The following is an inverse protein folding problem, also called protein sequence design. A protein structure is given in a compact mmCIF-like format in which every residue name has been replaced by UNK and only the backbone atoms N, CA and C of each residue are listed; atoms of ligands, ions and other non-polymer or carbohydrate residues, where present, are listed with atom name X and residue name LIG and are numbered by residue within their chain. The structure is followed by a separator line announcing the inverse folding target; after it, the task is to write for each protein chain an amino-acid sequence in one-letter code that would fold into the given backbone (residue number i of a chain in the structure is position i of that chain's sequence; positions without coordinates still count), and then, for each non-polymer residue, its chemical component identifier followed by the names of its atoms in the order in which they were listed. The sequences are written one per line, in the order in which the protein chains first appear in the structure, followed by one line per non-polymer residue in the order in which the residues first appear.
data_IF_537406054810
#
_entry.id   IF_537406054810
#
_cell.length_a   1.000
_cell.length_b   1.000
_cell.length_c   1.000
_cell.angle_alpha   90.00
_cell.angle_beta   90.00
_cell.angle_gamma   90.00
#
_symmetry.space_group_name_H-M   'P 1'
#
loop_
_entity.id
_entity.type
_entity.pdbx_description
1 polymer ?
#
# COMPACT_ATOMS: atom_id res chain seq x y z
N UNK A 1 -12.55 -3.56 4.89
CA UNK A 1 -12.15 -1.48 4.46
C UNK A 1 -12.27 -0.53 5.85
N UNK A 2 -11.48 -0.69 6.55
CA UNK A 2 -12.03 0.18 7.86
C UNK A 2 -12.26 1.47 8.32
N UNK A 3 -11.54 2.08 7.53
CA UNK A 3 -11.97 3.40 7.33
C UNK A 3 -13.16 4.00 6.39
N UNK A 4 -13.33 3.20 5.49
CA UNK A 4 -14.35 3.41 4.67
C UNK A 4 -15.82 2.85 5.41
N UNK A 5 -15.53 1.51 5.89
CA UNK A 5 -16.61 1.37 6.93
C UNK A 5 -17.16 2.17 7.78
N UNK A 6 -16.12 3.09 8.86
CA UNK A 6 -16.53 3.86 9.62
C UNK A 6 -16.87 4.54 9.27
N UNK A 7 -16.84 5.68 7.96
CA UNK A 7 -17.02 7.09 8.02
C UNK A 7 -17.35 7.47 6.59
N UNK A 8 -18.13 5.96 5.84
CA UNK A 8 -18.74 6.48 4.52
C UNK A 8 -19.51 5.06 4.14
N UNK A 9 -20.01 3.79 4.78
CA UNK A 9 -20.37 2.82 5.36
C UNK A 9 -20.37 2.07 4.13
N UNK A 10 -18.52 1.71 4.32
CA UNK A 10 -18.33 0.90 3.44
C UNK A 10 -17.69 1.40 1.65
N UNK A 11 -18.33 2.29 1.28
CA UNK A 11 -18.54 2.95 -0.24
C UNK A 11 -17.10 3.53 -0.28
N UNK A 12 -16.17 2.37 -1.24
CA UNK A 12 -15.05 3.29 -1.57
C UNK A 12 -14.99 3.39 -2.95
N UNK A 13 -13.88 3.82 -3.58
CA UNK A 13 -13.38 3.48 -5.26
C UNK A 13 -12.15 3.59 -5.50
N UNK A 14 -11.62 2.93 -6.07
CA UNK A 14 -9.93 2.70 -6.19
C UNK A 14 -9.87 3.23 -7.96
N UNK A 15 -9.08 4.48 -8.29
CA UNK A 15 -9.03 4.46 -9.34
C UNK A 15 -7.53 4.57 -9.97
N UNK A 16 -7.63 3.10 -11.04
CA UNK A 16 -6.35 3.26 -11.85
C UNK A 16 -5.38 4.21 -12.38
N UNK A 17 -4.26 4.76 -12.24
CA UNK A 17 -3.16 5.86 -12.41
C UNK A 17 -2.51 5.29 -13.46
N UNK A 18 -1.15 5.39 -12.45
CA UNK A 18 -0.04 4.48 -13.49
C UNK A 18 0.38 3.14 -12.84
N UNK A 19 1.38 2.68 -13.61
CA UNK A 19 1.79 1.17 -13.43
C UNK A 19 2.99 1.25 -14.57
N UNK A 20 4.07 1.36 -14.58
CA UNK A 20 4.87 1.31 -15.56
C UNK A 20 5.64 -0.27 -15.58
N UNK A 21 5.52 -1.07 -14.69
CA UNK A 21 6.25 -2.85 -14.92
C UNK A 21 5.32 -2.96 -14.67
N UNK A 22 5.24 -3.85 -16.35
CA UNK A 22 4.70 -5.16 -16.93
C UNK A 22 4.83 -6.25 -16.20
N UNK A 23 5.86 -6.33 -15.82
CA UNK A 23 6.34 -8.04 -14.81
C UNK A 23 5.51 -7.69 -13.27
N UNK A 24 5.42 -6.40 -12.49
CA UNK A 24 5.00 -6.51 -12.03
C UNK A 24 3.84 -5.67 -11.55
N UNK A 25 3.56 -5.15 -11.99
CA UNK A 25 1.54 -4.10 -11.42
C UNK A 25 1.43 -5.17 -11.71
N UNK A 26 0.44 -6.22 -12.04
CA UNK A 26 -0.31 -7.15 -12.17
C UNK A 26 -0.47 -7.75 -10.51
N UNK A 27 0.88 -8.24 -9.86
CA UNK A 27 0.55 -8.60 -8.98
C UNK A 27 0.27 -7.73 -7.71
N UNK A 28 0.40 -5.91 -7.78
CA UNK A 28 0.15 -5.11 -7.15
C UNK A 28 -1.29 -4.74 -7.16
N UNK A 29 -1.80 -4.66 -8.44
CA UNK A 29 -3.10 -4.67 -8.98
C UNK A 29 -4.30 -5.83 -8.68
N UNK A 30 -3.90 -6.78 -8.54
CA UNK A 30 -4.45 -8.03 -8.04
C UNK A 30 -4.52 -8.23 -6.56
N UNK A 31 -3.37 -7.66 -5.97
CA UNK A 31 -3.53 -7.46 -4.11
C UNK A 31 -4.72 -6.14 -3.63
N UNK A 32 -4.79 -5.02 -4.72
CA UNK A 32 -5.89 -4.28 -4.24
C UNK A 32 -7.06 -4.53 -4.71
N UNK A 33 -7.28 -5.67 -5.48
CA UNK A 33 -8.44 -6.21 -5.79
C UNK A 33 -9.11 -7.42 -5.27
N UNK A 34 -8.03 -7.84 -4.64
CA UNK A 34 -8.56 -8.64 -3.36
C UNK A 34 -8.75 -7.79 -2.32
N UNK A 35 -8.22 -6.93 -1.74
CA UNK A 35 -8.59 -6.13 -0.72
C UNK A 35 -10.14 -5.62 -0.38
N UNK A 36 -10.16 -4.83 -1.84
CA UNK A 36 -11.74 -4.61 -1.96
C UNK A 36 -12.74 -5.31 -2.23
N UNK A 37 -12.64 -7.36 -2.77
CA UNK A 37 -13.28 -7.75 -2.74
C UNK A 37 -13.27 -8.51 -1.18
N UNK A 38 -12.50 -8.50 -0.79
CA UNK A 38 -12.47 -9.05 0.67
C UNK A 38 -12.53 -10.23 0.64
N UNK A 39 -11.43 -11.13 -0.28
CA UNK A 39 -10.73 -12.65 -0.42
C UNK A 39 -9.86 -12.47 -0.56
N UNK A 40 -9.16 -13.92 -0.24
CA UNK A 40 -7.79 -13.81 -0.64
C UNK A 40 -8.03 -15.19 -1.68
N UNK A 41 -7.16 -14.90 -2.80
CA UNK A 41 -6.67 -16.11 -3.43
C UNK A 41 -4.94 -16.37 -3.31
N UNK A 42 -4.72 -17.69 -3.82
CA UNK A 42 -3.74 -18.43 -4.15
C UNK A 42 -2.83 -18.02 -4.77
N UNK A 43 -3.17 -16.82 -5.72
CA UNK A 43 -2.01 -15.99 -6.15
C UNK A 43 -0.35 -15.69 -5.52
N UNK A 44 0.39 -16.13 -5.55
CA UNK A 44 1.75 -15.81 -5.28
C UNK A 44 2.55 -15.19 -5.95
N UNK A 45 2.88 -14.00 -5.29
CA UNK A 45 3.77 -13.00 -5.35
C UNK A 45 5.50 -13.32 -5.66
N UNK A 46 6.11 -14.13 -6.88
CA UNK A 46 7.16 -14.30 -6.90
C UNK A 46 8.39 -12.91 -6.74
N UNK A 47 7.87 -12.03 -6.57
CA UNK A 47 9.02 -11.21 -6.39
C UNK A 47 9.23 -10.16 -4.89
N UNK A 48 7.93 -10.71 -4.62
CA UNK A 48 7.89 -10.05 -3.02
C UNK A 48 9.11 -10.44 -1.68
N UNK A 49 9.43 -12.08 -2.22
CA UNK A 49 10.56 -12.42 -1.26
C UNK A 49 11.74 -11.32 -1.26
N UNK A 50 12.15 -10.65 -2.43
CA UNK A 50 13.17 -10.04 -2.59
C UNK A 50 12.82 -8.73 -2.70
N UNK A 51 11.72 -8.45 -2.58
CA UNK A 51 11.42 -6.80 -2.34
C UNK A 51 11.59 -6.98 -1.07
N UNK A 52 11.38 -7.56 0.20
CA UNK A 52 11.52 -7.77 1.43
C UNK A 52 12.76 -7.38 2.05
N UNK A 53 14.14 -8.29 1.18
CA UNK A 53 14.92 -8.21 1.41
C UNK A 53 16.29 -6.62 1.38
N UNK A 54 15.22 -5.83 0.53
CA UNK A 54 14.90 -4.97 0.02
C UNK A 54 15.24 -3.29 0.31
N UNK A 55 14.45 -3.62 1.95
CA UNK A 55 13.90 -2.67 2.27
C UNK A 55 14.95 -2.10 3.12
N UNK A 56 14.57 -1.04 3.25
CA UNK A 56 15.59 0.48 3.94
C UNK A 56 15.64 0.16 5.56
N UNK A 57 16.64 0.28 5.56
CA UNK A 57 17.74 -0.15 7.36
C UNK A 57 16.71 0.62 8.04
N UNK A 58 17.16 0.22 9.61
CA UNK A 58 16.50 1.04 10.46
C UNK A 58 16.69 3.08 10.45
N UNK A 59 17.63 3.23 10.18
CA UNK A 59 18.29 4.45 10.20
C UNK A 59 17.80 5.49 9.07
N UNK A 60 17.94 4.61 7.92
CA UNK A 60 17.32 5.63 7.12
C UNK A 60 15.23 5.16 7.36
N UNK A 61 14.57 4.20 8.00
CA UNK A 61 13.18 4.43 8.37
C UNK A 61 13.08 5.19 9.44
N UNK A 62 14.01 5.13 9.96
CA UNK A 62 13.64 6.27 11.44
C UNK A 62 13.76 7.46 10.59
N UNK A 63 14.71 8.14 10.12
CA UNK A 63 14.39 9.45 9.37
C UNK A 63 13.64 9.48 8.29
N UNK A 64 12.60 8.63 7.46
CA UNK A 64 11.89 9.20 7.05
C UNK A 64 10.48 9.13 7.20
N UNK A 65 10.48 8.54 8.78
CA UNK A 65 9.16 8.62 9.88
C UNK A 65 9.02 10.03 10.66
N UNK A 66 10.20 10.78 10.94
CA UNK A 66 10.70 12.07 11.45
C UNK A 66 10.34 12.61 10.47
N UNK A 67 10.26 12.67 8.96
CA UNK A 67 9.91 13.35 8.06
C UNK A 67 8.14 13.33 8.00
N UNK A 68 7.62 12.40 7.75
CA UNK A 68 6.59 12.48 8.21
C UNK A 68 5.95 12.88 9.51
N UNK A 69 6.15 12.70 10.17
CA UNK A 69 6.17 13.65 11.92
C UNK A 69 6.03 15.00 11.54
N UNK A 70 6.97 15.47 10.47
CA UNK A 70 7.09 17.00 10.27
C UNK A 70 6.14 17.59 9.26
N UNK A 71 6.13 16.64 8.74
CA UNK A 71 5.15 16.91 7.82
C UNK A 71 3.02 16.95 8.27
N UNK A 72 2.88 16.09 9.64
CA UNK A 72 1.90 15.95 10.25
C UNK A 72 1.81 17.48 11.02
N UNK A 73 2.77 17.69 12.28
CA UNK A 73 2.33 18.52 12.78
C UNK A 73 2.04 19.98 11.79
N UNK A 74 3.53 20.06 10.58
CA UNK A 74 2.80 21.22 9.84
C UNK A 74 1.50 21.38 9.41
N UNK A 75 0.76 20.11 9.24
CA UNK A 75 -0.68 20.43 8.67
C UNK A 75 -1.68 20.35 10.07
N UNK A 76 -1.14 20.22 11.26
CA UNK A 76 -1.85 20.04 11.98
C UNK A 76 -2.88 19.12 12.66
N UNK A 77 -2.18 17.91 12.39
CA UNK A 77 -2.83 16.23 12.24
C UNK A 77 -2.10 16.14 13.31
#
# INVERSE_FOLDING_TARGET
MTAADALCGGRVVAIHEGGYSEAYVPFCGHRVVEGLAGIDTDLVDPFLPKFIEQQPDAAQINWQCAMIDTMAETLGL
#
